data_IF_729007389296
#
_entry.id   IF_729007389296
#
_cell.length_a   1.000
_cell.length_b   1.000
_cell.length_c   1.000
_cell.angle_alpha   90.00
_cell.angle_beta   90.00
_cell.angle_gamma   90.00
#
_symmetry.space_group_name_H-M   'P 1'
#
loop_
_entity.id
_entity.type
_entity.pdbx_description
1 polymer ?
#
# COMPACT_ATOMS: atom_id res chain seq x y z
N UNK A 1 -59.53 5.31 12.54
CA UNK A 1 -58.24 6.21 12.19
C UNK A 1 -56.74 5.93 12.34
N UNK A 2 -56.28 5.66 12.24
CA UNK A 2 -54.94 5.08 12.57
C UNK A 2 -53.43 6.05 12.95
N UNK A 3 -52.93 5.88 14.06
CA UNK A 3 -51.71 6.50 14.43
C UNK A 3 -51.16 5.93 15.35
N UNK A 4 -50.00 5.23 14.66
CA UNK A 4 -48.89 4.29 14.66
C UNK A 4 -47.86 4.77 16.29
N UNK A 5 -48.37 3.63 17.56
CA UNK A 5 -47.55 3.26 18.00
C UNK A 5 -45.85 2.29 17.27
N UNK A 6 -45.07 3.54 17.02
CA UNK A 6 -44.02 2.92 16.62
C UNK A 6 -42.68 2.60 17.52
N UNK A 7 -42.50 0.99 17.25
CA UNK A 7 -41.74 0.73 18.84
C UNK A 7 -39.79 0.74 18.40
N UNK A 8 -40.09 1.75 17.26
CA UNK A 8 -38.54 2.30 16.85
C UNK A 8 -38.57 3.59 17.34
N UNK A 9 -38.89 3.95 18.07
CA UNK A 9 -38.81 5.29 19.26
C UNK A 9 -37.55 5.34 20.16
N UNK A 10 -36.59 4.16 20.25
CA UNK A 10 -35.22 3.89 20.83
C UNK A 10 -34.08 4.12 20.45
N UNK A 11 -34.23 5.96 21.08
CA UNK A 11 -32.65 6.09 21.01
C UNK A 11 -31.93 6.58 19.61
N UNK A 12 -32.01 8.21 18.94
CA UNK A 12 -31.79 8.49 18.08
C UNK A 12 -30.57 9.41 19.28
N UNK A 13 -29.46 8.73 19.28
CA UNK A 13 -28.24 9.18 19.71
C UNK A 13 -27.88 10.55 19.23
N UNK A 14 -28.51 11.87 18.96
CA UNK A 14 -27.49 12.47 18.21
C UNK A 14 -26.02 12.86 18.08
N UNK A 15 -25.96 12.31 16.67
CA UNK A 15 -24.58 12.41 16.65
C UNK A 15 -23.83 13.42 16.64
N UNK A 16 -23.41 14.26 17.72
CA UNK A 16 -22.64 15.31 17.69
C UNK A 16 -21.87 14.84 17.44
N UNK A 17 -20.71 15.26 15.90
CA UNK A 17 -19.51 14.84 15.84
C UNK A 17 -18.24 15.86 16.62
N UNK A 18 -17.86 14.84 17.87
CA UNK A 18 -16.90 15.53 18.88
C UNK A 18 -16.38 16.66 18.82
N UNK A 19 -16.28 17.65 18.62
CA UNK A 19 -15.16 19.02 18.96
C UNK A 19 -14.49 18.31 18.39
N UNK A 20 -13.27 17.60 18.66
CA UNK A 20 -11.77 16.84 18.54
C UNK A 20 -12.66 16.30 16.90
N UNK A 21 -13.35 15.33 16.36
CA UNK A 21 -13.32 14.89 15.27
C UNK A 21 -13.55 16.06 14.39
N UNK A 22 -13.92 17.10 14.66
CA UNK A 22 -14.37 18.54 13.59
C UNK A 22 -13.03 19.46 13.71
N UNK A 23 -12.26 19.69 14.69
CA UNK A 23 -11.37 20.09 14.68
C UNK A 23 -9.81 19.46 14.32
N UNK A 24 -10.11 18.24 14.04
CA UNK A 24 -9.53 17.05 12.99
C UNK A 24 -9.81 16.84 11.72
N UNK A 25 -11.06 17.16 11.27
CA UNK A 25 -11.75 17.44 10.13
C UNK A 25 -11.55 18.64 9.32
N UNK A 26 -11.58 20.11 9.99
CA UNK A 26 -10.94 21.53 9.96
C UNK A 26 -9.16 21.27 9.59
N UNK A 27 -8.50 20.72 10.61
CA UNK A 27 -7.03 20.55 10.55
C UNK A 27 -6.62 20.11 9.62
N UNK A 28 -7.18 18.85 9.04
CA UNK A 28 -6.84 18.08 7.77
C UNK A 28 -7.28 18.75 6.68
N UNK A 29 -8.59 19.34 6.63
CA UNK A 29 -8.76 20.16 5.23
C UNK A 29 -7.98 21.44 5.18
N UNK A 30 -7.77 21.71 6.09
CA UNK A 30 -6.61 23.11 6.35
C UNK A 30 -4.86 22.62 5.41
N UNK A 31 -4.69 21.63 6.24
CA UNK A 31 -3.48 21.16 5.54
C UNK A 31 -3.72 20.32 4.14
N UNK A 32 -4.45 19.68 4.05
CA UNK A 32 -4.82 19.44 2.27
C UNK A 32 -4.92 20.48 1.57
N UNK A 33 -5.63 21.68 1.62
CA UNK A 33 -5.36 23.08 1.02
C UNK A 33 -4.04 23.45 1.33
N UNK A 34 -3.45 23.61 2.08
CA UNK A 34 -1.90 24.04 2.18
C UNK A 34 -0.65 23.40 1.27
N UNK A 35 -1.32 21.74 1.74
CA UNK A 35 -0.24 20.93 0.61
C UNK A 35 -0.76 20.77 -0.80
N UNK A 36 -2.00 21.15 -1.16
CA UNK A 36 -2.60 21.20 -2.69
C UNK A 36 -2.06 22.47 -3.45
N UNK A 37 -2.14 23.73 -2.27
CA UNK A 37 -1.11 24.87 -2.69
C UNK A 37 -0.50 25.14 -2.93
N UNK A 38 0.74 24.33 -2.37
CA UNK A 38 2.18 24.15 -2.24
C UNK A 38 2.44 23.48 -3.67
N UNK A 39 1.80 22.35 -3.84
CA UNK A 39 1.81 21.35 -5.08
C UNK A 39 1.73 22.29 -5.80
N UNK A 40 0.20 22.70 -6.02
CA UNK A 40 -0.33 23.60 -7.73
C UNK A 40 1.12 24.47 -7.42
N UNK A 41 1.86 25.55 -6.44
CA UNK A 41 2.47 26.25 -7.02
C UNK A 41 4.09 25.73 -7.52
N UNK A 42 4.23 24.60 -7.08
CA UNK A 42 5.43 23.94 -7.65
C UNK A 42 4.90 23.13 -8.82
N UNK A 43 3.89 22.62 -9.59
CA UNK A 43 3.65 22.48 -10.48
C UNK A 43 3.27 23.43 -11.19
N UNK A 44 2.87 24.74 -11.24
CA UNK A 44 2.79 26.25 -11.89
C UNK A 44 4.08 26.86 -12.24
N UNK A 45 5.03 26.69 -11.38
CA UNK A 45 6.52 27.06 -11.51
C UNK A 45 7.40 26.23 -11.34
N UNK A 46 7.49 25.00 -11.71
CA UNK A 46 8.65 23.74 -11.79
C UNK A 46 8.00 22.49 -12.92
N UNK A 47 7.65 23.06 -14.29
CA UNK A 47 7.11 21.46 -14.85
C UNK A 47 7.40 20.63 -14.51
N UNK A 48 9.27 20.70 -14.61
CA UNK A 48 10.03 19.06 -14.98
C UNK A 48 9.84 18.50 -13.68
N UNK A 49 9.73 18.98 -12.27
CA UNK A 49 10.00 18.29 -11.43
C UNK A 49 8.71 17.35 -11.23
N UNK A 50 7.43 18.23 -11.19
CA UNK A 50 6.23 17.32 -10.68
C UNK A 50 6.21 16.21 -12.09
N UNK A 51 6.38 16.41 -13.66
CA UNK A 51 6.98 15.34 -13.96
C UNK A 51 7.80 14.46 -13.53
N UNK A 52 9.03 14.53 -13.26
CA UNK A 52 9.76 13.86 -12.70
C UNK A 52 9.53 12.74 -11.19
N UNK A 53 8.78 13.71 -10.32
CA UNK A 53 7.56 12.93 -9.61
C UNK A 53 6.78 12.03 -10.40
N UNK A 54 6.33 12.19 -10.93
CA UNK A 54 5.18 11.46 -11.59
C UNK A 54 5.14 10.52 -12.25
N UNK A 55 6.94 10.10 -12.87
CA UNK A 55 7.34 9.43 -13.71
C UNK A 55 7.99 8.53 -12.53
N UNK A 56 8.30 8.83 -11.97
CA UNK A 56 9.26 8.26 -10.45
C UNK A 56 8.21 7.46 -9.66
N UNK A 57 7.15 7.93 -9.83
CA UNK A 57 5.89 7.35 -9.13
C UNK A 57 5.69 5.66 -9.62
N UNK A 58 5.16 6.23 -11.34
CA UNK A 58 4.47 5.61 -12.13
C UNK A 58 5.41 4.26 -12.29
N UNK A 59 6.91 4.75 -12.31
CA UNK A 59 7.75 3.71 -12.02
C UNK A 59 7.94 2.85 -11.23
N UNK A 60 7.85 3.21 -9.94
CA UNK A 60 7.65 2.26 -8.77
C UNK A 60 6.45 1.83 -8.58
N UNK A 61 5.20 1.93 -9.27
CA UNK A 61 4.08 1.28 -9.27
C UNK A 61 3.97 -0.02 -10.13
N UNK A 62 4.71 0.34 -11.80
CA UNK A 62 5.71 -0.61 -12.43
C UNK A 62 6.25 -2.02 -11.99
N UNK A 63 7.05 -1.79 -11.56
CA UNK A 63 8.07 -2.18 -10.69
C UNK A 63 6.76 -3.30 -9.73
N UNK A 64 6.31 -2.91 -8.78
CA UNK A 64 5.82 -3.04 -7.76
C UNK A 64 4.95 -4.28 -8.54
N UNK A 65 3.87 -3.92 -9.63
CA UNK A 65 2.70 -4.55 -9.75
C UNK A 65 3.74 -5.46 -11.17
N UNK A 66 4.71 -5.60 -11.41
CA UNK A 66 6.04 -6.67 -12.10
C UNK A 66 5.90 -7.93 -10.91
N UNK A 67 6.53 -7.42 -9.85
CA UNK A 67 7.11 -7.83 -9.14
C UNK A 67 5.56 -8.91 -8.12
N UNK A 68 4.35 -8.10 -8.38
CA UNK A 68 3.17 -9.10 -7.86
C UNK A 68 2.99 -10.20 -8.84
N UNK A 69 3.06 -10.03 -10.34
CA UNK A 69 2.95 -11.27 -11.15
C UNK A 69 4.08 -12.32 -11.10
N UNK A 70 5.30 -11.96 -10.93
CA UNK A 70 6.44 -12.82 -10.49
C UNK A 70 6.08 -13.30 -9.43
N UNK A 71 5.63 -12.94 -8.38
CA UNK A 71 5.27 -14.05 -7.00
C UNK A 71 4.07 -15.23 -7.24
N UNK A 72 2.98 -14.25 -7.89
CA UNK A 72 1.98 -15.32 -8.67
C UNK A 72 2.11 -16.42 -9.62
N UNK A 73 3.29 -16.40 -10.15
CA UNK A 73 3.36 -17.23 -10.91
C UNK A 73 4.05 -18.43 -10.05
N UNK A 74 5.28 -17.86 -9.57
CA UNK A 74 6.11 -18.95 -8.34
C UNK A 74 4.90 -19.51 -7.19
N UNK A 75 4.17 -18.59 -6.88
CA UNK A 75 3.28 -19.18 -6.05
C UNK A 75 2.08 -20.19 -6.38
N UNK A 76 1.73 -19.80 -7.74
CA UNK A 76 0.57 -21.19 -8.07
C UNK A 76 2.43 -22.42 -8.85
N UNK A 77 3.06 -22.12 -9.08
CA UNK A 77 3.90 -23.07 -9.52
C UNK A 77 4.16 -24.13 -8.48
N UNK A 78 4.66 -23.84 -7.08
CA UNK A 78 5.02 -24.15 -5.79
C UNK A 78 3.91 -25.07 -5.37
N UNK A 79 2.84 -24.35 -5.50
CA UNK A 79 1.36 -25.59 -5.99
C UNK A 79 1.09 -26.09 -6.24
N UNK A 80 1.16 -26.14 -7.87
CA UNK A 80 1.48 -27.29 -8.76
C UNK A 80 2.09 -28.06 -8.49
N UNK A 81 3.65 -28.12 -8.05
CA UNK A 81 4.49 -28.98 -7.51
C UNK A 81 3.96 -29.94 -6.65
N UNK A 82 4.04 -29.20 -5.37
CA UNK A 82 3.33 -29.70 -4.08
C UNK A 82 2.35 -30.33 -4.26
N UNK A 83 1.16 -30.17 -4.76
CA UNK A 83 0.15 -31.06 -5.32
C UNK A 83 0.68 -31.96 -5.97
N UNK A 84 1.00 -31.88 -6.89
CA UNK A 84 1.75 -33.20 -8.14
C UNK A 84 2.15 -34.01 -7.21
N UNK A 85 3.54 -33.59 -5.99
CA UNK A 85 4.27 -34.42 -4.99
C UNK A 85 2.99 -35.44 -4.04
N UNK A 86 2.20 -34.24 -3.64
CA UNK A 86 1.04 -34.82 -2.52
C UNK A 86 0.09 -35.82 -3.23
N UNK A 87 0.08 -36.00 -4.62
CA UNK A 87 -0.45 -37.41 -5.08
C UNK A 87 0.22 -38.40 -5.65
N UNK A 88 1.34 -38.71 -5.69
CA UNK A 88 2.97 -39.26 -5.92
C UNK A 88 3.20 -40.04 -4.47
N UNK A 89 2.52 -39.43 -3.17
CA UNK A 89 3.19 -40.44 -2.64
C UNK A 89 1.91 -41.40 -1.58
N UNK A 90 2.59 -42.56 -1.25
CA UNK A 90 1.39 -43.45 -0.78
C UNK A 90 1.02 -43.98 0.63
N UNK A 91 2.18 -43.11 0.78
CA UNK A 91 2.45 -43.09 2.88
C UNK A 91 2.02 -41.92 3.50
N UNK A 92 1.32 -41.74 4.46
CA UNK A 92 0.88 -40.74 5.34
C UNK A 92 1.85 -40.24 5.82
N UNK A 93 2.93 -40.85 6.26
CA UNK A 93 4.18 -40.13 7.14
C UNK A 93 4.78 -38.88 5.84
N UNK A 94 5.11 -39.59 4.71
CA UNK A 94 5.99 -38.85 2.84
C UNK A 94 4.93 -37.53 3.32
N UNK A 95 3.38 -37.56 3.59
CA UNK A 95 2.89 -36.75 3.13
C UNK A 95 2.80 -35.49 4.43
N UNK A 96 3.00 -36.17 5.14
CA UNK A 96 3.42 -35.18 6.71
C UNK A 96 4.63 -34.54 6.05
N UNK A 97 5.57 -35.18 6.16
CA UNK A 97 7.16 -34.42 5.76
C UNK A 97 7.02 -33.45 4.68
N UNK A 98 6.16 -34.01 3.45
CA UNK A 98 5.95 -32.77 2.32
C UNK A 98 5.16 -31.90 2.73
N UNK A 99 4.22 -31.92 3.35
CA UNK A 99 3.51 -31.04 4.13
C UNK A 99 3.90 -30.15 4.98
N UNK A 100 5.09 -30.51 5.24
CA UNK A 100 6.10 -29.42 6.92
C UNK A 100 6.90 -28.84 6.19
N UNK A 101 7.78 -29.12 5.27
CA UNK A 101 8.70 -28.66 4.17
C UNK A 101 7.80 -27.66 3.52
N UNK A 102 7.38 -28.21 2.68
CA UNK A 102 6.18 -26.94 1.74
C UNK A 102 5.79 -25.89 2.95
N UNK A 103 5.00 -26.10 4.03
CA UNK A 103 4.90 -25.09 4.60
C UNK A 103 6.17 -24.32 5.31
N UNK A 104 6.94 -24.89 5.41
CA UNK A 104 8.71 -24.07 5.19
C UNK A 104 9.11 -23.10 4.51
N UNK A 105 8.98 -23.73 3.65
CA UNK A 105 9.34 -23.19 2.37
C UNK A 105 8.99 -21.90 2.05
N UNK A 106 6.99 -21.84 2.03
CA UNK A 106 6.16 -20.94 1.74
C UNK A 106 6.45 -19.63 2.67
N UNK A 107 6.78 -20.13 4.06
CA UNK A 107 7.25 -19.24 5.24
C UNK A 107 8.27 -18.08 4.82
N UNK A 108 9.72 -18.77 4.12
CA UNK A 108 10.86 -18.48 4.03
C UNK A 108 10.47 -17.48 2.81
N UNK A 109 9.63 -17.90 1.78
CA UNK A 109 9.13 -17.53 0.61
C UNK A 109 8.54 -16.21 0.65
N UNK A 110 7.32 -16.54 1.41
CA UNK A 110 6.85 -15.23 1.84
C UNK A 110 6.95 -14.06 2.45
N UNK A 111 8.51 -13.72 3.45
CA UNK A 111 8.96 -13.35 4.43
C UNK A 111 10.53 -12.87 3.13
N UNK A 112 10.19 -13.37 2.61
CA UNK A 112 11.37 -12.76 1.20
C UNK A 112 10.49 -12.20 0.51
N UNK A 113 9.49 -12.14 -0.26
CA UNK A 113 8.12 -11.71 -1.44
C UNK A 113 7.92 -10.16 -0.42
N UNK A 114 7.87 -10.32 1.02
CA UNK A 114 7.49 -9.02 1.46
C UNK A 114 8.64 -8.01 1.93
N UNK A 115 9.85 -8.87 2.02
CA UNK A 115 10.86 -7.69 1.91
C UNK A 115 11.26 -7.18 1.08
N UNK A 116 11.44 -7.74 -0.26
CA UNK A 116 11.11 -7.11 -1.82
C UNK A 116 10.05 -6.35 -2.02
N UNK A 117 9.08 -6.07 -1.57
CA UNK A 117 7.72 -5.34 -2.16
C UNK A 117 8.28 -3.92 -0.75
N UNK A 118 8.54 -3.90 0.22
CA UNK A 118 8.97 -3.25 1.20
C UNK A 118 10.66 -2.03 0.65
N UNK A 119 11.50 -2.89 0.30
CA UNK A 119 12.30 -2.39 -1.03
C UNK A 119 11.74 -1.80 -2.20
N UNK A 120 11.13 -2.22 -2.38
CA UNK A 120 10.80 -1.29 -3.86
C UNK A 120 9.82 0.03 -3.37
N UNK A 121 8.99 -0.12 -2.45
CA UNK A 121 7.88 0.88 -1.90
C UNK A 121 8.74 2.27 -1.36
N UNK A 122 10.32 1.44 -0.74
CA UNK A 122 11.22 2.64 0.11
C UNK A 122 11.69 3.28 -1.28
N UNK A 123 12.26 2.03 -2.29
CA UNK A 123 13.37 3.18 -3.60
C UNK A 123 11.80 4.00 -3.84
N UNK A 124 11.05 3.62 -4.10
CA UNK A 124 9.80 4.60 -4.68
C UNK A 124 9.26 5.97 -4.26
N UNK A 125 9.60 5.53 -2.30
CA UNK A 125 9.16 6.80 -1.79
C UNK A 125 10.64 7.60 -1.85
N UNK A 126 11.74 7.38 -1.67
CA UNK A 126 12.93 7.49 -1.99
C UNK A 126 13.40 8.19 -2.97
N UNK A 127 12.82 7.80 -4.48
CA UNK A 127 13.17 8.56 -5.76
C UNK A 127 11.86 9.25 -6.06
N UNK A 128 10.58 9.42 -5.47
CA UNK A 128 9.61 10.69 -4.99
C UNK A 128 10.00 11.87 -4.74
N UNK A 129 10.82 11.41 -3.72
CA UNK A 129 11.46 13.34 -2.60
C UNK A 129 13.02 13.46 -3.21
N UNK A 130 13.68 13.03 -4.06
CA UNK A 130 14.93 13.24 -4.55
C UNK A 130 14.44 14.60 -5.71
N UNK A 131 13.78 14.56 -6.17
CA UNK A 131 13.14 15.52 -7.20
C UNK A 131 13.02 16.90 -6.16
N UNK A 132 11.91 16.61 -5.12
CA UNK A 132 12.14 17.69 -3.85
C UNK A 132 13.25 18.54 -3.60
N UNK A 133 13.92 17.42 -3.02
CA UNK A 133 15.36 17.51 -2.60
C UNK A 133 15.89 18.78 -3.33
N UNK A 134 16.40 18.30 -4.91
CA UNK A 134 17.12 19.33 -5.83
C UNK A 134 16.82 20.25 -6.06
N UNK A 135 15.58 20.61 -6.04
CA UNK A 135 14.68 21.87 -6.02
C UNK A 135 15.04 22.60 -5.24
N UNK A 136 15.19 22.32 -3.89
CA UNK A 136 15.73 22.93 -2.54
C UNK A 136 17.17 23.15 -2.47
N UNK A 137 17.77 22.49 -3.00
CA UNK A 137 19.33 22.79 -2.59
C UNK A 137 19.78 23.40 -3.99
N UNK A 138 18.77 23.57 -5.44
CA UNK A 138 18.73 24.80 -6.07
C UNK A 138 18.53 26.17 -5.37
N UNK A 139 17.40 26.53 -4.63
CA UNK A 139 16.88 27.40 -4.01
C UNK A 139 17.37 28.30 -2.84
N UNK A 140 18.87 26.90 -2.11
CA UNK A 140 19.20 27.48 -0.74
C UNK A 140 20.71 26.49 -1.32
N UNK A 141 21.78 26.97 -1.93
CA UNK A 141 23.15 27.12 -2.39
C UNK A 141 23.50 26.94 -0.80
N UNK A 142 24.46 25.90 -0.56
CA UNK A 142 24.72 25.78 1.01
C UNK A 142 25.94 27.34 0.63
N UNK A 143 26.25 28.20 1.87
CA UNK A 143 27.13 29.32 1.85
C UNK A 143 28.66 28.96 2.17
#
# INVERSE_FOLDING_TARGET
MTGTTDPFSASVIPFEVPEQMRAFAEKGVSQARENYAKFKDAAETHNGTVEAVFASAHKGVSEYTAKLMEFAKANTKAHLDFTQELFSVKAPQDAFALWTNHSKTQLETFQAQARELAEITQRAATAAAEPIKASAAKLYPAA
#
